data_IF_609445769858
#
_entry.id   IF_609445769858
#
_cell.length_a   1.000
_cell.length_b   1.000
_cell.length_c   1.000
_cell.angle_alpha   90.00
_cell.angle_beta   90.00
_cell.angle_gamma   90.00
#
_symmetry.space_group_name_H-M   'P 1'
#
loop_
_entity.id
_entity.type
_entity.pdbx_description
1 polymer ?
#
# COMPACT_ATOMS: atom_id res chain seq x y z
N UNK A 1 -2.78 -4.54 -18.48
CA UNK A 1 -3.69 -5.40 -19.44
C UNK A 1 -5.44 -5.10 -18.91
N UNK A 2 -5.42 -5.60 -17.42
CA UNK A 2 -6.85 -4.52 -17.10
C UNK A 2 -7.51 -3.42 -17.33
N UNK A 3 -6.87 -2.55 -17.61
CA UNK A 3 -7.27 -1.18 -17.99
C UNK A 3 -7.71 -1.16 -19.23
N UNK A 4 -6.55 -1.96 -20.31
CA UNK A 4 -7.16 -1.43 -21.67
C UNK A 4 -8.34 -2.62 -21.70
N UNK A 5 -9.21 -3.39 -21.17
CA UNK A 5 -10.00 -4.17 -21.47
C UNK A 5 -11.49 -3.84 -21.15
N UNK A 6 -11.03 -2.64 -20.29
CA UNK A 6 -12.19 -1.90 -19.29
C UNK A 6 -11.86 -0.81 -20.43
N UNK A 7 -11.37 -0.37 -20.81
CA UNK A 7 -11.76 0.97 -22.31
C UNK A 7 -12.13 0.17 -23.42
N UNK A 8 -11.14 -0.66 -24.13
CA UNK A 8 -11.98 -1.06 -25.12
C UNK A 8 -13.44 -1.69 -24.62
N UNK A 9 -14.09 -2.13 -23.80
CA UNK A 9 -15.59 -2.42 -23.62
C UNK A 9 -16.73 -1.29 -23.10
N UNK A 10 -15.98 -0.09 -22.93
CA UNK A 10 -16.61 0.96 -22.67
C UNK A 10 -16.80 1.82 -24.13
N UNK A 11 -15.81 1.64 -24.80
CA UNK A 11 -16.09 2.34 -26.35
C UNK A 11 -17.11 1.33 -26.91
N UNK A 12 -17.22 0.09 -26.69
CA UNK A 12 -18.37 -0.78 -26.94
C UNK A 12 -19.67 -0.69 -26.46
N UNK A 13 -19.88 -0.55 -25.44
CA UNK A 13 -20.92 0.15 -24.90
C UNK A 13 -21.27 1.35 -25.47
N UNK A 14 -20.38 2.41 -25.65
CA UNK A 14 -20.73 3.58 -26.25
C UNK A 14 -21.42 3.49 -27.55
N UNK A 15 -20.74 2.57 -28.28
CA UNK A 15 -21.87 2.27 -29.90
C UNK A 15 -22.53 1.22 -29.60
N UNK A 16 -23.04 0.63 -28.55
CA UNK A 16 -24.28 0.25 -28.40
C UNK A 16 -25.32 1.06 -28.13
N UNK A 17 -25.19 2.06 -27.15
CA UNK A 17 -25.97 3.24 -27.23
C UNK A 17 -26.54 3.55 -28.36
N UNK A 18 -25.74 4.33 -29.09
CA UNK A 18 -26.04 4.63 -30.69
C UNK A 18 -27.22 4.45 -31.39
N UNK A 19 -27.42 3.00 -31.54
CA UNK A 19 -28.34 2.12 -32.10
C UNK A 19 -29.55 1.81 -31.57
N UNK A 20 -30.21 2.09 -30.73
CA UNK A 20 -31.51 1.11 -29.96
C UNK A 20 -32.12 1.82 -29.36
N UNK A 21 -33.48 2.22 -30.03
CA UNK A 21 -34.95 2.64 -29.12
C UNK A 21 -35.77 1.09 -29.85
N UNK A 22 -35.81 -0.11 -28.97
CA UNK A 22 -36.78 -0.94 -29.00
C UNK A 22 -36.90 -1.40 -27.88
N UNK A 23 -38.02 -1.85 -27.13
CA UNK A 23 -38.42 -2.39 -25.95
C UNK A 23 -37.73 -4.01 -25.30
N UNK A 24 -37.55 -4.53 -26.50
CA UNK A 24 -36.80 -6.11 -26.18
C UNK A 24 -35.37 -5.55 -26.11
N UNK A 25 -34.59 -4.80 -26.81
CA UNK A 25 -33.18 -4.61 -26.33
C UNK A 25 -32.46 -4.15 -25.31
N UNK A 26 -33.56 -3.24 -24.62
CA UNK A 26 -33.88 -2.74 -23.50
C UNK A 26 -33.25 -3.81 -22.17
N UNK A 27 -34.00 -4.66 -22.22
CA UNK A 27 -33.74 -5.67 -21.69
C UNK A 27 -32.24 -6.36 -21.60
N UNK A 28 -31.92 -6.49 -23.20
CA UNK A 28 -30.48 -7.59 -22.93
C UNK A 28 -29.90 -6.13 -22.48
N UNK A 29 -29.59 -5.02 -22.68
CA UNK A 29 -28.80 -4.16 -22.55
C UNK A 29 -28.47 -3.45 -21.12
N UNK A 30 -30.15 -4.17 -19.82
CA UNK A 30 -29.90 -3.87 -18.89
C UNK A 30 -29.17 -4.68 -17.95
N UNK A 31 -29.21 -6.24 -18.60
CA UNK A 31 -28.30 -7.79 -17.85
C UNK A 31 -26.96 -7.49 -18.11
N UNK A 32 -26.87 -6.41 -19.45
CA UNK A 32 -25.17 -6.16 -19.41
C UNK A 32 -24.84 -5.06 -18.65
N UNK A 33 -25.49 -3.65 -18.36
CA UNK A 33 -25.09 -3.02 -17.42
C UNK A 33 -25.12 -4.13 -15.63
N UNK A 34 -26.17 -4.71 -15.59
CA UNK A 34 -26.11 -5.55 -14.63
C UNK A 34 -24.72 -6.14 -13.91
N UNK A 35 -24.06 -6.88 -15.44
CA UNK A 35 -23.28 -7.83 -15.28
C UNK A 35 -21.57 -6.86 -15.01
N UNK A 36 -21.61 -6.17 -15.60
CA UNK A 36 -20.68 -5.17 -15.78
C UNK A 36 -20.36 -4.24 -14.23
N UNK A 37 -21.67 -4.08 -13.37
CA UNK A 37 -21.78 -3.31 -12.22
C UNK A 37 -21.23 -4.27 -11.43
N UNK A 38 -21.70 -5.97 -11.50
CA UNK A 38 -21.27 -6.71 -10.58
C UNK A 38 -19.93 -6.86 -10.40
N UNK A 39 -19.50 -7.37 -11.65
CA UNK A 39 -18.08 -7.60 -11.89
C UNK A 39 -16.78 -6.03 -11.24
N UNK A 40 -17.31 -4.69 -11.71
CA UNK A 40 -16.79 -3.72 -11.54
C UNK A 40 -16.92 -3.71 -9.21
N UNK A 41 -17.48 -4.10 -8.72
CA UNK A 41 -17.96 -4.25 -7.20
C UNK A 41 -16.75 -5.25 -7.28
N UNK A 42 -17.05 -6.37 -8.13
CA UNK A 42 -16.14 -7.54 -7.48
C UNK A 42 -14.48 -6.82 -7.55
N UNK A 43 -14.21 -6.34 -8.07
CA UNK A 43 -12.68 -5.53 -8.08
C UNK A 43 -12.63 -5.27 -6.85
N UNK A 44 -13.46 -3.95 -6.48
CA UNK A 44 -13.11 -3.48 -5.28
C UNK A 44 -13.57 -4.50 -4.01
N UNK A 45 -14.43 -5.41 -4.01
CA UNK A 45 -14.71 -6.47 -2.89
C UNK A 45 -13.10 -7.31 -3.00
N UNK A 46 -12.64 -7.73 -3.78
CA UNK A 46 -11.36 -8.76 -3.68
C UNK A 46 -10.12 -8.04 -3.62
N UNK A 47 -10.23 -6.63 -3.89
CA UNK A 47 -8.88 -5.63 -4.18
C UNK A 47 -8.84 -5.05 -2.54
N UNK A 48 -10.13 -4.74 -2.16
CA UNK A 48 -9.99 -4.10 -0.73
C UNK A 48 -10.45 -5.03 0.86
N UNK A 49 -10.46 -6.20 0.56
CA UNK A 49 -10.43 -7.08 1.57
C UNK A 49 -9.08 -7.73 2.22
N UNK A 50 -9.00 -6.80 2.94
CA UNK A 50 -7.45 -7.23 3.80
C UNK A 50 -7.15 -8.34 4.30
N UNK A 51 -6.17 -9.35 3.90
CA UNK A 51 -6.37 -10.77 4.53
C UNK A 51 -5.64 -10.55 5.86
N UNK A 52 -5.77 -9.64 6.85
CA UNK A 52 -5.19 -9.95 8.04
C UNK A 52 -5.86 -10.91 8.97
N UNK A 53 -4.71 -11.81 9.13
CA UNK A 53 -5.06 -12.90 10.09
C UNK A 53 -4.97 -12.45 11.51
N UNK A 54 -5.84 -12.46 11.71
CA UNK A 54 -6.64 -11.96 13.27
C UNK A 54 -6.26 -13.67 14.05
N UNK A 55 -5.86 -13.14 14.98
CA UNK A 55 -5.34 -14.19 16.20
C UNK A 55 -4.34 -14.81 15.88
N UNK A 56 -3.26 -14.71 15.69
CA UNK A 56 -1.69 -15.05 15.84
C UNK A 56 -1.39 -15.57 16.96
N UNK A 57 -0.91 -17.07 17.60
CA UNK A 57 -0.81 -17.39 19.15
C UNK A 57 0.76 -16.64 19.51
N UNK A 58 1.06 -15.83 20.20
CA UNK A 58 1.98 -15.31 20.91
C UNK A 58 3.33 -16.21 20.60
N UNK A 59 4.32 -16.22 19.91
CA UNK A 59 5.28 -17.47 19.73
C UNK A 59 5.84 -16.70 20.79
N UNK A 60 6.26 -17.90 21.93
CA UNK A 60 7.32 -17.54 23.38
C UNK A 60 8.33 -17.63 22.74
N UNK A 61 9.33 -16.51 22.92
CA UNK A 61 10.87 -15.80 22.81
C UNK A 61 11.76 -16.69 24.16
N UNK A 62 11.49 -17.88 23.43
CA UNK A 62 13.10 -18.87 24.05
C UNK A 62 14.48 -18.19 24.33
N UNK A 63 14.37 -17.01 24.43
CA UNK A 63 16.09 -16.69 24.21
C UNK A 63 15.70 -15.29 25.54
N UNK A 64 17.13 -15.49 26.11
CA UNK A 64 17.41 -14.51 27.20
C UNK A 64 17.65 -13.08 26.31
N UNK A 65 16.89 -11.87 26.50
CA UNK A 65 17.33 -10.85 25.97
C UNK A 65 18.75 -10.33 26.24
N UNK A 66 18.74 -10.03 25.18
CA UNK A 66 20.03 -9.08 24.35
C UNK A 66 20.55 -7.92 25.20
N UNK A 67 19.05 -6.85 25.41
CA UNK A 67 19.66 -5.31 25.97
C UNK A 67 18.29 -5.47 27.24
N UNK A 68 18.66 -4.45 28.06
CA UNK A 68 17.52 -3.99 29.15
C UNK A 68 16.50 -3.29 28.23
N UNK A 69 17.04 -2.32 27.32
CA UNK A 69 15.90 -1.17 27.12
C UNK A 69 16.33 -0.81 25.67
N UNK A 70 15.56 -1.03 24.87
CA UNK A 70 15.03 -0.51 23.55
C UNK A 70 14.81 0.74 23.20
N UNK A 71 15.72 1.65 22.60
CA UNK A 71 14.73 3.09 22.36
C UNK A 71 14.85 2.99 20.50
N UNK A 72 13.59 3.23 20.43
CA UNK A 72 13.50 2.90 18.38
C UNK A 72 12.62 4.59 18.61
N UNK A 73 14.01 5.26 17.37
CA UNK A 73 13.72 6.79 17.18
C UNK A 73 13.31 6.49 15.74
N UNK A 74 12.22 7.39 15.21
CA UNK A 74 11.48 7.85 14.16
C UNK A 74 11.30 9.13 13.71
N UNK A 75 11.93 9.46 12.73
CA UNK A 75 12.15 10.85 11.62
C UNK A 75 11.68 10.78 10.86
N UNK A 76 10.44 11.27 11.00
CA UNK A 76 9.34 11.97 9.38
C UNK A 76 10.03 12.48 8.71
N UNK A 77 10.25 12.34 7.22
CA UNK A 77 10.68 12.93 6.42
C UNK A 77 12.37 13.20 6.16
N UNK A 78 13.35 12.88 7.39
CA UNK A 78 14.64 12.24 6.85
C UNK A 78 15.19 11.14 5.74
N UNK A 79 15.57 12.16 4.78
CA UNK A 79 15.91 11.50 3.41
C UNK A 79 17.16 11.48 3.37
N UNK A 80 17.77 10.50 2.98
CA UNK A 80 18.78 10.29 2.71
C UNK A 80 19.92 11.25 2.06
N UNK A 81 19.38 11.37 0.93
CA UNK A 81 19.84 12.59 -0.10
C UNK A 81 20.09 14.05 1.03
N UNK A 82 19.52 14.55 1.96
CA UNK A 82 19.65 15.45 2.14
C UNK A 82 20.39 15.38 3.25
N UNK A 83 20.40 14.24 4.11
CA UNK A 83 21.60 13.95 5.04
C UNK A 83 23.04 13.45 4.73
N UNK A 84 22.82 12.51 3.61
CA UNK A 84 24.47 12.66 3.33
C UNK A 84 24.87 13.62 2.04
N UNK A 85 23.78 14.50 1.89
CA UNK A 85 24.72 15.62 0.50
C UNK A 85 25.50 16.51 1.08
N UNK A 86 25.61 16.79 2.11
CA UNK A 86 26.89 17.83 2.79
C UNK A 86 27.59 17.13 3.80
N UNK A 87 28.22 16.16 3.40
CA UNK A 87 28.91 14.87 4.34
C UNK A 87 29.09 15.14 5.65
N UNK A 88 27.34 15.23 5.80
CA UNK A 88 26.81 15.09 7.48
C UNK A 88 27.08 16.35 8.25
N UNK A 89 27.65 17.78 7.79
CA UNK A 89 28.48 18.45 8.26
C UNK A 89 27.11 19.32 9.19
N UNK A 90 25.85 18.89 9.04
CA UNK A 90 24.49 19.80 9.63
C UNK A 90 24.59 19.11 10.76
N UNK A 91 24.87 17.50 10.93
CA UNK A 91 24.74 16.46 11.98
C UNK A 91 25.56 15.94 12.46
N UNK A 92 26.62 16.53 13.02
CA UNK A 92 27.99 16.01 13.96
C UNK A 92 27.79 14.59 14.56
N UNK A 93 26.74 15.20 15.42
CA UNK A 93 26.37 13.74 16.25
C UNK A 93 25.72 12.36 15.64
N UNK A 94 24.84 12.72 14.47
CA UNK A 94 24.64 11.38 13.72
C UNK A 94 26.02 11.06 12.87
N UNK A 95 26.54 11.90 12.37
CA UNK A 95 27.98 11.23 11.76
C UNK A 95 28.97 10.22 12.77
N UNK A 96 28.99 10.91 13.46
CA UNK A 96 29.70 9.96 14.96
C UNK A 96 29.34 8.95 15.01
N UNK A 97 28.05 8.33 15.40
CA UNK A 97 27.07 7.23 15.30
C UNK A 97 27.20 6.57 14.63
N UNK A 98 27.23 6.94 13.24
CA UNK A 98 26.59 6.28 11.63
C UNK A 98 29.00 5.63 11.66
N UNK A 99 29.56 6.58 11.66
CA UNK A 99 31.10 5.67 11.29
C UNK A 99 31.47 4.90 12.86
N UNK A 100 31.42 5.49 13.99
CA UNK A 100 32.23 4.89 15.47
C UNK A 100 31.39 3.52 15.95
N UNK A 101 30.16 4.25 15.81
CA UNK A 101 29.53 3.49 17.57
C UNK A 101 28.43 2.44 16.27
N UNK A 102 27.98 2.44 15.23
CA UNK A 102 26.99 1.59 14.88
C UNK A 102 27.11 1.17 13.36
N UNK A 103 25.76 -0.06 13.16
CA UNK A 103 25.25 -0.50 11.92
C UNK A 103 24.06 0.78 10.86
N UNK A 104 24.89 0.71 9.55
CA UNK A 104 23.49 2.10 9.05
C UNK A 104 23.14 1.04 7.59
N UNK A 105 22.44 1.19 7.17
CA UNK A 105 21.77 1.30 5.50
C UNK A 105 20.53 1.63 4.97
N UNK A 106 20.48 1.97 4.12
CA UNK A 106 19.69 2.71 3.02
C UNK A 106 18.58 2.13 2.78
N UNK A 107 17.49 2.28 3.09
CA UNK A 107 15.88 1.66 2.29
C UNK A 107 15.72 2.41 1.52
N UNK A 108 14.78 2.12 0.83
CA UNK A 108 14.44 2.19 -0.51
C UNK A 108 12.79 2.00 0.01
N UNK A 109 12.08 2.77 0.11
CA UNK A 109 10.53 2.77 0.59
C UNK A 109 9.84 3.06 -0.93
N UNK A 110 8.83 1.80 -1.00
CA UNK A 110 7.85 1.58 -1.89
C UNK A 110 6.70 3.09 -1.66
N UNK A 111 6.02 3.23 -2.78
CA UNK A 111 5.36 4.12 -2.71
C UNK A 111 3.86 3.33 -1.86
N UNK A 112 3.17 3.83 -0.72
CA UNK A 112 2.86 5.44 -0.39
C UNK A 112 4.15 5.53 0.60
N UNK A 113 4.55 6.57 0.40
CA UNK A 113 5.32 7.17 1.59
C UNK A 113 4.53 7.91 2.59
N UNK A 114 3.20 7.38 3.05
CA UNK A 114 2.47 8.06 4.62
C UNK A 114 2.96 7.02 5.78
N UNK A 115 3.03 8.01 6.75
CA UNK A 115 3.34 7.84 8.34
C UNK A 115 2.73 6.50 8.45
N UNK A 116 1.88 6.47 8.31
CA UNK A 116 1.02 4.99 8.64
C UNK A 116 1.64 3.76 8.30
N UNK A 117 1.77 3.55 6.80
CA UNK A 117 1.90 2.40 6.14
C UNK A 117 3.79 1.97 6.98
N UNK A 118 4.33 3.56 7.26
CA UNK A 118 5.84 3.35 7.44
C UNK A 118 6.17 2.70 9.09
N UNK A 119 4.87 3.16 9.81
CA UNK A 119 4.95 2.57 11.35
C UNK A 119 4.88 1.28 10.99
N UNK A 120 3.99 0.72 10.49
CA UNK A 120 3.51 -0.55 11.09
C UNK A 120 4.36 -1.61 10.18
N UNK A 121 5.04 -1.32 8.81
CA UNK A 121 5.94 -1.70 8.14
C UNK A 121 7.37 -1.84 9.26
N UNK A 122 7.98 -0.87 10.36
CA UNK A 122 9.15 -0.99 10.61
C UNK A 122 8.95 -1.70 12.16
N UNK A 123 7.78 -1.75 12.84
CA UNK A 123 7.12 -2.52 14.14
C UNK A 123 6.79 -3.79 13.81
N UNK A 124 5.71 -4.20 12.47
CA UNK A 124 4.89 -5.36 12.03
C UNK A 124 6.02 -6.39 10.75
N UNK A 125 7.47 -5.40 10.58
CA UNK A 125 8.04 -6.08 9.94
C UNK A 125 7.10 -6.48 8.44
N UNK A 126 6.12 -5.97 8.13
CA UNK A 126 5.03 -6.17 6.68
C UNK A 126 4.45 -4.98 6.49
N UNK A 127 4.12 -4.27 5.21
CA UNK A 127 3.53 -3.19 5.08
C UNK A 127 2.39 -3.38 4.76
N UNK A 128 1.63 -2.41 5.20
CA UNK A 128 -0.55 -2.40 5.13
C UNK A 128 -0.37 -2.32 4.41
N UNK A 129 -1.29 -3.19 3.84
CA UNK A 129 -2.36 -2.90 2.21
C UNK A 129 -2.79 -1.67 2.55
N UNK A 130 -2.71 -0.91 1.02
CA UNK A 130 -3.53 0.02 0.93
C UNK A 130 -4.84 0.36 1.04
N UNK A 131 -5.27 -0.85 0.78
CA UNK A 131 -6.87 -1.63 0.90
C UNK A 131 -7.44 -1.72 2.69
N UNK A 132 -6.37 -1.48 3.18
CA UNK A 132 -7.47 -1.26 4.58
C UNK A 132 -6.93 0.32 4.78
N UNK A 133 -6.54 1.17 4.40
CA UNK A 133 -6.22 2.23 4.86
C UNK A 133 -7.78 3.35 4.24
N UNK A 134 -8.30 2.85 3.54
CA UNK A 134 -9.58 3.60 2.80
C UNK A 134 -10.57 2.40 3.70
N UNK A 135 -10.82 1.94 4.81
CA UNK A 135 -12.01 1.48 5.25
C UNK A 135 -12.13 1.84 6.65
N UNK A 136 -11.36 3.24 6.76
CA UNK A 136 -11.73 4.62 7.80
C UNK A 136 -12.64 5.09 7.03
#
# INVERSE_FOLDING_TARGET
>A
MMLFILICSFLCLLEALGSMISGKKILGFCSIIGIYLTLFYSIFAVYYTSPLVRGSVPIPLNTTPFATHLVFMITDGMRADKLFGSKMENAPFIKDLLLNHGVWGLSHTRVPTESRPGHIAMLGGFYEDVASVTKG
#
